data_IF_436138389781
#
_entry.id   IF_436138389781
#
_cell.length_a   1.000
_cell.length_b   1.000
_cell.length_c   1.000
_cell.angle_alpha   90.00
_cell.angle_beta   90.00
_cell.angle_gamma   90.00
#
_symmetry.space_group_name_H-M   'P 1'
#
loop_
_entity.id
_entity.type
_entity.pdbx_description
1 polymer ?
#
# COMPACT_ATOMS: atom_id res chain seq x y z
N UNK A 1 7.73 -5.78 -24.00
CA UNK A 1 8.99 -5.15 -23.65
C UNK A 1 8.98 -4.27 -22.42
N UNK A 2 9.96 -5.08 -21.33
CA UNK A 2 10.10 -4.34 -20.41
C UNK A 2 10.32 -3.14 -20.59
N UNK A 3 9.33 -1.84 -19.92
CA UNK A 3 9.00 -0.28 -19.77
C UNK A 3 10.55 0.14 -19.34
N UNK A 4 11.43 0.83 -19.96
CA UNK A 4 12.89 1.61 -19.76
C UNK A 4 11.96 2.79 -18.84
N UNK A 5 12.83 2.84 -17.23
CA UNK A 5 12.64 4.20 -16.66
C UNK A 5 13.83 3.85 -15.39
N UNK A 6 13.65 4.72 -15.03
CA UNK A 6 15.08 4.75 -14.29
C UNK A 6 14.45 4.54 -12.79
N UNK A 7 14.97 3.77 -11.79
CA UNK A 7 14.43 3.42 -10.63
C UNK A 7 14.84 4.39 -9.44
N UNK A 8 15.76 4.75 -9.49
CA UNK A 8 16.40 5.95 -8.89
C UNK A 8 15.72 7.34 -9.34
N UNK A 9 15.08 7.81 -10.14
CA UNK A 9 13.97 8.60 -10.68
C UNK A 9 13.11 8.82 -9.49
N UNK A 10 13.06 9.95 -9.03
CA UNK A 10 12.27 10.59 -8.12
C UNK A 10 10.89 10.18 -8.30
N UNK A 11 9.92 9.82 -7.51
CA UNK A 11 8.72 9.13 -7.41
C UNK A 11 7.86 10.33 -6.52
N UNK A 12 7.21 11.23 -6.67
CA UNK A 12 7.24 12.36 -5.49
C UNK A 12 8.24 13.36 -5.47
N UNK A 13 7.89 13.92 -4.22
CA UNK A 13 9.25 14.77 -3.15
C UNK A 13 10.19 13.90 -2.61
N UNK A 14 9.86 13.14 -2.15
CA UNK A 14 10.51 12.88 -0.91
C UNK A 14 11.23 10.96 -1.54
N UNK A 15 10.52 10.38 -2.41
CA UNK A 15 10.64 8.93 -2.47
C UNK A 15 11.18 8.68 -3.84
N UNK A 16 11.76 7.63 -3.94
CA UNK A 16 11.94 7.33 -5.38
C UNK A 16 11.09 6.13 -5.75
N UNK A 17 11.22 5.54 -6.94
CA UNK A 17 10.46 4.34 -7.75
C UNK A 17 11.19 2.98 -6.87
N UNK A 18 12.68 2.79 -6.68
CA UNK A 18 13.14 1.98 -6.16
C UNK A 18 12.26 2.10 -4.50
N UNK A 19 12.43 3.18 -3.99
CA UNK A 19 11.90 2.97 -2.46
C UNK A 19 10.06 2.34 -2.09
N UNK A 20 9.60 2.44 -3.45
CA UNK A 20 8.21 1.84 -3.30
C UNK A 20 8.26 0.77 -4.15
N UNK A 21 9.05 -0.05 -4.95
CA UNK A 21 9.30 -1.22 -5.62
C UNK A 21 10.31 -2.64 -5.19
N UNK A 22 10.97 -2.00 -3.80
CA UNK A 22 11.73 -2.62 -3.51
C UNK A 22 12.13 -2.97 -1.97
N UNK A 23 10.65 -2.08 -1.29
CA UNK A 23 10.32 -2.11 0.48
C UNK A 23 10.06 -3.31 0.53
N UNK A 24 9.24 -4.18 0.01
CA UNK A 24 8.79 -5.33 0.86
C UNK A 24 9.90 -6.49 1.60
N UNK A 25 9.32 -6.86 2.76
CA UNK A 25 9.93 -8.10 3.17
C UNK A 25 10.11 -9.53 2.57
N UNK A 26 9.17 -9.21 1.86
CA UNK A 26 8.96 -10.42 0.41
C UNK A 26 10.11 -10.54 -0.26
N UNK A 27 10.34 -9.11 -0.77
CA UNK A 27 11.49 -8.76 -1.93
C UNK A 27 12.77 -9.07 -1.32
N UNK A 28 12.64 -8.13 0.01
CA UNK A 28 14.60 -8.32 0.83
C UNK A 28 14.84 -9.77 1.08
N UNK A 29 13.54 -10.55 1.69
CA UNK A 29 14.36 -12.01 1.83
C UNK A 29 14.69 -12.79 0.47
N UNK A 30 13.91 -12.63 -0.58
CA UNK A 30 14.66 -13.23 -1.88
C UNK A 30 15.15 -12.61 -2.33
N UNK A 31 15.97 -11.27 -2.17
CA UNK A 31 17.24 -11.08 -2.69
C UNK A 31 18.10 -11.32 -1.67
N UNK A 32 18.11 -11.29 -0.26
CA UNK A 32 19.60 -11.63 0.10
C UNK A 32 19.40 -12.98 0.14
N UNK A 33 18.77 -13.84 -0.15
CA UNK A 33 18.71 -15.25 -0.47
C UNK A 33 19.80 -15.43 -1.90
N UNK A 34 19.42 -14.48 -2.75
CA UNK A 34 20.65 -14.32 -4.00
C UNK A 34 19.49 -15.22 -5.11
N UNK A 35 18.19 -14.62 -4.70
CA UNK A 35 16.93 -14.94 -5.56
C UNK A 35 16.15 -13.93 -5.52
N UNK A 36 16.46 -13.09 -6.46
CA UNK A 36 15.87 -11.29 -6.65
C UNK A 36 14.49 -11.23 -7.63
N UNK A 37 12.98 -11.10 -6.73
CA UNK A 37 12.07 -11.36 -7.64
C UNK A 37 12.00 -9.68 -8.85
N UNK A 38 12.03 -10.11 -10.04
CA UNK A 38 11.71 -9.01 -10.52
C UNK A 38 10.28 -8.28 -10.57
N UNK A 39 10.46 -6.84 -9.81
CA UNK A 39 9.33 -6.88 -9.83
C UNK A 39 9.20 -5.34 -10.07
N UNK A 40 9.95 -4.92 -10.87
CA UNK A 40 9.91 -3.48 -11.79
C UNK A 40 8.57 -3.66 -12.51
N UNK A 41 7.61 -2.35 -12.61
CA UNK A 41 6.38 -2.94 -13.49
C UNK A 41 6.87 -2.43 -14.79
N UNK A 42 5.64 -3.62 -15.46
CA UNK A 42 5.88 -3.61 -16.78
C UNK A 42 4.75 -2.53 -17.96
N UNK A 43 3.58 -2.26 -16.81
CA UNK A 43 3.06 -1.38 -17.15
C UNK A 43 2.93 0.30 -16.67
N UNK A 44 3.27 1.26 -18.03
CA UNK A 44 3.53 2.72 -17.68
C UNK A 44 2.58 3.26 -16.96
N UNK A 45 1.61 2.61 -16.86
CA UNK A 45 0.28 3.12 -15.76
C UNK A 45 0.16 3.09 -14.55
N UNK A 46 1.18 1.94 -14.10
CA UNK A 46 1.48 1.46 -13.08
C UNK A 46 2.53 2.32 -11.98
N UNK A 47 3.63 3.01 -12.92
CA UNK A 47 4.30 4.25 -12.73
C UNK A 47 3.61 5.46 -12.26
N UNK A 48 3.02 6.30 -13.40
CA UNK A 48 2.15 7.02 -13.05
C UNK A 48 1.14 7.01 -12.08
N UNK A 49 0.40 5.68 -11.39
CA UNK A 49 -0.43 5.19 -10.19
C UNK A 49 0.86 5.41 -8.74
N UNK A 50 2.39 5.06 -8.84
CA UNK A 50 2.92 5.10 -7.80
C UNK A 50 3.08 6.45 -7.49
N UNK A 51 3.37 7.76 -8.45
CA UNK A 51 3.42 8.99 -8.58
C UNK A 51 2.33 9.23 -8.13
N UNK A 52 1.08 9.30 -8.10
CA UNK A 52 -0.07 9.49 -7.73
C UNK A 52 -0.26 9.37 -6.72
N UNK A 53 0.16 8.35 -5.72
CA UNK A 53 0.08 8.24 -4.65
C UNK A 53 0.81 8.92 -3.61
N UNK A 54 1.82 8.70 -3.92
CA UNK A 54 3.11 9.89 -3.70
C UNK A 54 2.67 11.40 -3.52
N UNK A 55 2.24 11.83 -4.61
CA UNK A 55 2.14 13.50 -4.38
C UNK A 55 0.65 13.45 -3.48
N UNK A 56 -0.24 12.65 -3.75
CA UNK A 56 -1.53 12.61 -2.80
C UNK A 56 -1.64 12.51 -2.06
N UNK A 57 -0.80 10.76 -1.45
CA UNK A 57 -0.68 11.28 0.39
C UNK A 57 0.58 11.15 1.05
N UNK A 58 1.67 10.16 0.34
CA UNK A 58 2.77 10.15 1.06
C UNK A 58 3.64 11.33 1.20
N UNK A 59 3.29 12.07 0.38
CA UNK A 59 4.17 13.18 0.48
C UNK A 59 3.76 14.25 1.51
N UNK A 60 2.22 14.55 1.35
CA UNK A 60 1.43 14.93 2.71
C UNK A 60 2.15 14.29 3.76
N UNK A 61 2.01 13.10 3.71
CA UNK A 61 2.31 12.14 5.36
C UNK A 61 3.49 12.68 5.72
N UNK A 62 4.40 12.60 4.66
CA UNK A 62 6.20 13.05 4.91
C UNK A 62 6.08 14.76 5.73
N UNK A 63 5.52 15.45 4.96
CA UNK A 63 5.82 16.78 5.03
C UNK A 63 5.37 16.91 6.55
N UNK A 64 3.50 16.22 6.61
CA UNK A 64 3.16 16.32 8.23
C UNK A 64 4.00 15.89 9.01
N UNK A 65 4.31 14.56 9.15
CA UNK A 65 4.96 13.60 10.38
C UNK A 65 6.26 13.25 9.81
N UNK A 66 6.97 13.68 9.18
CA UNK A 66 8.29 13.36 8.90
C UNK A 66 8.47 11.63 8.15
N UNK A 67 9.79 11.47 8.05
CA UNK A 67 9.98 10.58 7.29
C UNK A 67 9.47 9.10 7.24
N UNK A 68 8.97 8.86 6.15
CA UNK A 68 8.08 6.76 6.60
C UNK A 68 8.84 5.64 6.56
N UNK A 69 8.91 4.88 7.13
CA UNK A 69 9.10 3.76 6.73
C UNK A 69 8.02 3.09 6.04
N UNK A 70 8.18 2.66 4.61
CA UNK A 70 7.82 1.59 3.43
C UNK A 70 7.84 0.34 4.14
N UNK A 71 7.13 -0.45 4.48
CA UNK A 71 7.11 -1.81 4.47
C UNK A 71 6.52 -2.91 3.51
N UNK A 72 5.38 -2.25 2.30
CA UNK A 72 5.35 -2.58 1.31
C UNK A 72 4.72 -1.73 0.10
N UNK A 73 4.84 -2.43 -1.12
CA UNK A 73 4.59 -0.68 -2.16
C UNK A 73 4.20 -1.84 -3.33
N UNK A 74 4.69 -1.44 -4.80
CA UNK A 74 4.14 -1.91 -6.01
C UNK A 74 4.50 -4.16 -5.51
N UNK A 75 3.87 -4.32 -6.30
CA UNK A 75 3.65 -6.14 -5.99
C UNK A 75 3.04 -6.37 -7.44
N UNK A 76 3.99 -6.61 -8.15
CA UNK A 76 3.53 -7.49 -9.43
C UNK A 76 3.75 -9.28 -9.48
N UNK A 77 3.12 -9.32 -10.65
CA UNK A 77 2.99 -10.98 -10.28
C UNK A 77 3.45 -11.81 -9.86
N UNK A 78 4.84 -11.83 -9.89
CA UNK A 78 5.89 -12.57 -9.30
C UNK A 78 6.19 -12.42 -7.80
N UNK A 79 5.81 -11.51 -7.33
CA UNK A 79 6.03 -10.84 -5.72
C UNK A 79 4.76 -11.13 -5.33
N UNK A 80 3.25 -10.70 -5.43
CA UNK A 80 1.84 -11.27 -5.22
C UNK A 80 1.82 -13.05 -5.19
N UNK A 81 2.25 -13.29 -5.83
CA UNK A 81 2.52 -14.93 -5.91
C UNK A 81 3.44 -15.06 -4.97
N UNK A 82 4.40 -15.33 -4.26
CA UNK A 82 5.17 -14.98 -3.46
C UNK A 82 4.69 -14.94 -2.32
N UNK A 83 4.60 -13.54 -1.83
CA UNK A 83 3.78 -13.49 -0.68
C UNK A 83 2.56 -14.34 -0.21
N UNK A 84 1.62 -14.48 -1.27
CA UNK A 84 0.40 -15.35 -0.82
C UNK A 84 1.09 -16.49 -0.88
N UNK A 85 1.71 -17.23 -0.75
CA UNK A 85 2.40 -18.45 -0.75
C UNK A 85 3.13 -18.23 0.85
N UNK A 86 4.04 -17.30 1.21
CA UNK A 86 4.96 -16.94 2.31
C UNK A 86 4.38 -16.89 3.05
N UNK A 87 3.79 -15.99 3.13
CA UNK A 87 2.45 -15.19 4.41
C UNK A 87 1.42 -15.16 4.18
N UNK A 88 0.49 -15.56 3.33
CA UNK A 88 -0.70 -15.62 3.12
C UNK A 88 -1.58 -14.47 2.90
N UNK A 89 -2.96 -14.52 3.34
CA UNK A 89 -3.86 -13.34 3.53
C UNK A 89 -3.86 -12.23 2.51
N UNK A 90 -2.70 -12.33 1.03
CA UNK A 90 -3.42 -11.38 0.10
C UNK A 90 -4.57 -12.11 -0.49
N UNK A 91 -5.48 -11.42 -1.15
CA UNK A 91 -6.41 -10.99 -1.94
C UNK A 91 -6.07 -10.33 -3.37
N UNK A 92 -5.56 -11.10 -4.07
CA UNK A 92 -4.44 -10.40 -5.75
C UNK A 92 -5.94 -9.94 -6.33
N UNK A 93 -7.06 -10.35 -6.60
CA UNK A 93 -8.13 -9.48 -6.98
C UNK A 93 -8.51 -7.81 -6.64
N UNK A 94 -7.96 -7.92 -5.10
CA UNK A 94 -8.42 -6.87 -4.47
C UNK A 94 -7.40 -5.88 -3.88
N UNK A 95 -6.50 -6.22 -4.34
CA UNK A 95 -4.80 -6.01 -4.19
C UNK A 95 -4.34 -4.66 -4.58
N UNK A 96 -4.49 -3.31 -4.55
CA UNK A 96 -3.89 -2.40 -4.81
C UNK A 96 -2.45 -2.23 -4.92
N UNK A 97 -2.00 -3.04 -4.73
CA UNK A 97 -0.07 -3.27 -4.17
C UNK A 97 0.14 -3.81 -6.26
N UNK A 98 -0.95 -4.33 -6.67
CA UNK A 98 -0.32 -4.71 -8.08
C UNK A 98 -0.65 -3.43 -8.56
N UNK A 99 -1.24 -2.56 -8.43
CA UNK A 99 -1.51 -1.34 -9.26
C UNK A 99 -1.96 -1.61 -10.40
N UNK A 100 -1.08 -1.50 -11.64
CA UNK A 100 -1.87 -1.73 -13.29
C UNK A 100 -1.64 -2.66 -13.87
N UNK A 101 -0.69 -3.36 -13.22
CA UNK A 101 -0.12 -4.70 -14.02
C UNK A 101 -0.94 -6.08 -14.27
N UNK A 102 -0.75 -6.50 -15.05
CA UNK A 102 -1.43 -7.47 -15.78
C UNK A 102 -0.82 -9.31 -15.36
N UNK A 103 -2.19 -10.20 -15.35
CA UNK A 103 -1.30 -11.53 -15.00
C UNK A 103 -1.24 -12.18 -16.54
N UNK A 104 -0.77 -13.70 -16.12
CA UNK A 104 -0.57 -14.18 -17.57
C UNK A 104 -1.51 -14.17 -18.97
N UNK A 105 -2.63 -14.09 -18.33
CA UNK A 105 -3.62 -14.37 -19.33
C UNK A 105 -4.20 -12.64 -19.86
N UNK A 106 -2.87 -11.40 -19.89
CA UNK A 106 -3.28 -10.03 -19.97
C UNK A 106 -4.17 -9.53 -19.76
N UNK A 107 -5.09 -10.04 -18.54
CA UNK A 107 -6.37 -9.14 -17.60
C UNK A 107 -5.31 -8.39 -16.41
N UNK A 108 -5.82 -7.26 -15.97
CA UNK A 108 -5.40 -6.85 -14.78
C UNK A 108 -5.43 -7.84 -13.17
N UNK A 109 -4.21 -7.43 -12.32
CA UNK A 109 -4.49 -8.40 -11.28
C UNK A 109 -5.38 -7.60 -10.08
N UNK A 110 -5.79 -6.66 -9.79
CA UNK A 110 -6.27 -6.01 -9.35
C UNK A 110 -7.42 -5.04 -10.61
N UNK A 111 -8.59 -5.34 -10.56
CA UNK A 111 -9.87 -4.76 -11.17
C UNK A 111 -9.78 -3.37 -10.85
N UNK A 112 -9.38 -2.69 -9.17
CA UNK A 112 -9.56 -1.70 -8.63
C UNK A 112 -8.63 -0.20 -9.32
N UNK A 113 -7.56 -0.69 -9.56
CA UNK A 113 -6.69 -0.17 -9.99
C UNK A 113 -5.72 0.80 -9.05
N UNK A 114 -5.44 1.96 -10.01
CA UNK A 114 -4.94 3.01 -8.92
C UNK A 114 -3.42 2.32 -8.11
N UNK A 115 -2.91 2.69 -7.36
CA UNK A 115 -1.75 2.12 -6.57
C UNK A 115 -1.58 1.73 -4.94
N UNK A 116 -1.20 1.02 -4.07
CA UNK A 116 -1.15 1.54 -2.89
C UNK A 116 0.19 0.98 -2.04
N UNK A 117 -0.04 1.24 -0.85
CA UNK A 117 1.87 1.02 -0.13
C UNK A 117 0.92 1.11 1.12
N UNK A 118 1.64 0.02 1.91
CA UNK A 118 2.04 -0.23 3.51
C UNK A 118 3.07 0.47 4.12
N UNK A 119 3.20 1.94 5.31
CA UNK A 119 4.07 2.46 6.15
C UNK A 119 3.96 2.35 7.27
N UNK A 120 4.97 2.86 7.96
CA UNK A 120 4.83 3.34 9.55
C UNK A 120 5.59 4.79 9.31
N UNK A 121 4.84 5.61 10.71
CA UNK A 121 5.77 6.22 11.08
C UNK A 121 6.38 6.30 12.20
N UNK A 122 7.85 6.26 12.42
CA UNK A 122 8.68 6.15 13.68
C UNK A 122 8.24 7.11 14.69
N UNK A 123 7.94 6.69 15.85
CA UNK A 123 7.47 7.56 16.94
C UNK A 123 5.63 8.09 16.64
N UNK A 124 5.02 7.99 15.82
CA UNK A 124 3.56 8.17 15.81
C UNK A 124 2.79 7.19 15.28
N UNK A 125 1.69 7.00 16.40
CA UNK A 125 0.92 6.15 15.97
C UNK A 125 -0.24 6.11 14.75
N UNK A 126 0.00 4.84 13.97
CA UNK A 126 -1.00 4.55 13.72
C UNK A 126 -2.39 5.09 13.11
N UNK A 127 -2.81 5.04 14.34
CA UNK A 127 -4.57 5.49 14.09
C UNK A 127 -3.94 7.12 14.07
N UNK A 128 -3.14 8.01 14.33
CA UNK A 128 -3.13 9.32 14.56
C UNK A 128 -2.64 9.50 12.56
N UNK A 129 -1.98 8.76 12.40
CA UNK A 129 -1.36 9.11 11.14
C UNK A 129 -2.63 8.57 10.12
N UNK A 130 -3.37 7.63 10.44
CA UNK A 130 -4.44 7.32 9.26
C UNK A 130 -5.85 8.81 9.73
N UNK A 131 -6.08 8.95 10.97
CA UNK A 131 -7.08 9.39 11.34
C UNK A 131 -6.69 11.44 10.14
N UNK A 132 -5.32 11.24 10.07
CA UNK A 132 -5.15 12.55 9.86
C UNK A 132 -5.42 12.32 7.59
N UNK A 133 -4.90 10.98 7.40
CA UNK A 133 -5.21 10.83 6.33
C UNK A 133 -6.79 10.72 5.78
N UNK A 134 -7.41 10.58 6.56
CA UNK A 134 -8.99 10.66 6.58
C UNK A 134 -9.00 11.94 6.15
N UNK A 135 -8.86 12.77 7.09
CA UNK A 135 -8.82 14.30 6.90
C UNK A 135 -8.48 15.39 6.39
N UNK A 136 -7.31 14.74 5.66
CA UNK A 136 -6.46 15.71 5.24
C UNK A 136 -6.56 15.35 3.38
N UNK A 137 -6.13 13.95 2.83
CA UNK A 137 -6.15 13.27 1.63
C UNK A 137 -7.17 12.80 0.77
N UNK A 138 -6.63 12.57 -0.37
CA UNK A 138 -8.47 12.33 -1.51
C UNK A 138 -7.66 10.46 -1.73
N UNK A 139 -7.60 9.99 -0.35
CA UNK A 139 -7.34 8.63 -0.90
C UNK A 139 -8.45 7.23 -1.43
N UNK A 140 -8.05 6.53 -1.90
CA UNK A 140 -9.21 5.51 -2.49
C UNK A 140 -9.69 4.98 -1.12
N UNK A 141 -8.41 4.02 -0.39
CA UNK A 141 -8.94 3.29 0.95
C UNK A 141 -8.04 3.23 1.64
N UNK A 142 -8.59 3.33 2.88
CA UNK A 142 -7.64 2.85 4.18
C UNK A 142 -7.61 1.70 4.89
N UNK A 143 -6.78 0.80 4.83
CA UNK A 143 -6.90 -0.10 5.79
C UNK A 143 -5.81 0.28 7.21
N UNK A 144 -6.68 -0.10 8.03
CA UNK A 144 -6.27 -0.32 9.70
C UNK A 144 -6.57 -1.30 10.22
N UNK A 145 -4.94 -1.30 10.81
CA UNK A 145 -4.94 -2.82 11.35
C UNK A 145 -4.41 -2.37 13.04
N UNK A 146 -4.47 -1.71 13.79
CA UNK A 146 -4.19 -1.38 15.10
C UNK A 146 -3.10 -0.87 14.71
N UNK A 147 -2.71 0.23 16.16
CA UNK A 147 -1.67 1.73 16.36
C UNK A 147 -0.27 0.89 16.24
N UNK A 148 0.18 -0.26 16.14
CA UNK A 148 1.57 -0.70 16.07
C UNK A 148 1.95 -1.60 15.19
N UNK A 149 0.53 -1.65 14.04
CA UNK A 149 1.07 -1.95 12.24
C UNK A 149 0.94 -1.44 11.59
N UNK A 150 1.78 -1.49 10.10
CA UNK A 150 1.29 -0.68 8.96
C UNK A 150 0.03 0.14 8.79
N UNK A 151 0.07 0.93 8.42
CA UNK A 151 -1.08 1.29 7.43
C UNK A 151 -1.24 1.23 5.67
N UNK A 152 -1.69 0.73 5.41
CA UNK A 152 -2.40 0.38 4.48
C UNK A 152 -3.22 1.69 3.45
N UNK A 153 -3.02 2.09 2.54
CA UNK A 153 -3.64 3.27 2.09
C UNK A 153 -3.61 3.40 0.51
N UNK A 154 -4.48 3.04 -0.38
CA UNK A 154 -4.61 3.34 -1.76
C UNK A 154 -4.69 4.71 -2.50
N UNK A 155 -4.61 4.97 -3.20
CA UNK A 155 -4.95 6.19 -4.59
C UNK A 155 -6.30 5.46 -5.51
N UNK A 156 -6.51 6.01 -6.46
CA UNK A 156 -6.98 5.71 -8.20
C UNK A 156 -7.07 7.04 -9.03
N UNK A 157 -6.66 7.24 -10.38
CA UNK A 157 -7.13 8.08 -10.47
C UNK A 157 -8.09 8.33 -10.86
N UNK A 158 -9.22 7.63 -10.82
CA UNK A 158 -10.62 7.91 -11.24
C UNK A 158 -10.84 8.54 -9.53
N UNK A 159 -12.50 8.92 -9.56
CA UNK A 159 -12.95 9.46 -8.11
C UNK A 159 -12.52 8.01 -7.07
N UNK A 160 -12.30 8.30 -5.80
CA UNK A 160 -11.65 7.70 -5.09
C UNK A 160 -13.21 7.19 -4.39
N UNK A 161 -13.17 6.27 -3.74
CA UNK A 161 -13.99 5.80 -2.64
C UNK A 161 -14.07 6.25 -1.23
N UNK A 162 -12.58 6.60 -0.73
CA UNK A 162 -12.58 6.94 0.55
C UNK A 162 -12.89 6.05 1.79
N UNK A 163 -13.08 4.74 1.74
CA UNK A 163 -13.29 3.52 1.93
C UNK A 163 -12.68 3.67 3.43
N UNK A 164 -12.90 3.36 4.48
CA UNK A 164 -12.27 3.02 5.35
C UNK A 164 -12.48 1.83 6.04
N UNK A 165 -11.39 1.15 6.30
CA UNK A 165 -11.69 -0.83 7.00
C UNK A 165 -10.96 -0.78 8.19
N UNK A 166 -11.54 -1.04 9.08
CA UNK A 166 -10.62 -1.44 10.34
C UNK A 166 -10.64 -2.82 10.92
N UNK A 167 -9.56 -3.67 10.87
CA UNK A 167 -9.21 -5.07 11.01
C UNK A 167 -9.53 -5.07 12.68
N UNK A 168 -11.25 -5.46 13.02
CA UNK A 168 -11.13 -6.06 14.23
C UNK A 168 -10.84 -7.28 14.61
N UNK A 169 -10.30 -7.84 15.97
CA UNK A 169 -9.90 -9.20 16.22
C UNK A 169 -11.59 -9.41 16.89
N UNK A 170 -11.90 -10.85 16.54
CA UNK A 170 -13.21 -10.89 17.47
C UNK A 170 -12.86 -12.31 18.55
N UNK A 171 -13.45 -12.18 19.19
CA UNK A 171 -13.31 -13.42 20.26
C UNK A 171 -12.77 -14.61 19.67
N UNK A 172 -11.99 -15.81 20.22
CA UNK A 172 -11.09 -16.57 19.27
C UNK A 172 -10.23 -16.69 18.17
N UNK A 173 -9.75 -14.70 18.45
CA UNK A 173 -8.36 -14.44 17.51
C UNK A 173 -9.16 -14.52 16.13
N UNK A 174 -9.73 -14.86 16.17
CA UNK A 174 -10.21 -14.44 14.24
C UNK A 174 -10.70 -12.62 13.91
N UNK A 175 -9.57 -12.74 12.96
CA UNK A 175 -9.94 -10.84 12.10
C UNK A 175 -10.89 -10.80 11.05
N UNK A 176 -11.76 -9.81 11.45
CA UNK A 176 -12.50 -9.30 10.51
C UNK A 176 -12.48 -7.44 9.86
N UNK A 177 -12.76 -7.60 8.62
CA UNK A 177 -12.83 -6.40 8.32
C UNK A 177 -13.91 -5.94 8.25
N UNK A 178 -14.14 -4.71 9.31
CA UNK A 178 -15.46 -3.98 9.38
C UNK A 178 -15.43 -2.55 8.57
N UNK A 179 -16.06 -2.05 7.56
CA UNK A 179 -16.35 -1.28 7.03
C UNK A 179 -16.86 0.04 7.58
N UNK A 180 -16.35 1.07 8.02
CA UNK A 180 -16.79 2.48 8.96
C UNK A 180 -16.88 3.57 8.29
N UNK A 181 -17.52 4.14 8.71
CA UNK A 181 -17.92 5.79 7.67
C UNK A 181 -17.04 6.97 8.61
N UNK A 182 -16.09 7.91 8.36
CA UNK A 182 -15.46 8.78 8.57
C UNK A 182 -15.64 9.38 9.83
N UNK A 183 -16.81 9.46 10.14
CA UNK A 183 -16.94 10.75 10.94
C UNK A 183 -16.49 9.06 12.51
N UNK A 184 -17.18 8.38 12.21
CA UNK A 184 -17.16 6.89 13.09
C UNK A 184 -15.34 6.52 13.88
N UNK A 185 -14.84 6.82 12.63
CA UNK A 185 -13.28 6.47 11.98
C UNK A 185 -12.56 7.41 13.05
N UNK A 186 -12.79 9.10 12.84
CA UNK A 186 -12.28 9.67 13.80
C UNK A 186 -12.73 10.04 15.19
N UNK A 187 -13.48 9.96 15.56
CA UNK A 187 -13.82 9.43 16.93
C UNK A 187 -13.37 8.04 17.48
N UNK A 188 -13.37 6.93 16.86
CA UNK A 188 -13.05 5.88 17.16
C UNK A 188 -11.53 5.33 18.29
N UNK A 189 -11.60 4.86 19.57
CA UNK A 189 -10.50 4.73 20.33
C UNK A 189 -9.51 3.63 19.83
N UNK A 190 -8.50 3.20 20.36
CA UNK A 190 -7.13 2.39 19.70
C UNK A 190 -8.56 0.82 19.57
N UNK A 191 -7.91 -0.10 18.78
CA UNK A 191 -8.84 -1.39 18.67
C UNK A 191 -7.67 -1.74 19.51
N UNK A 192 -8.47 -1.87 21.28
CA UNK A 192 -7.89 -3.04 22.06
C UNK A 192 -7.64 -4.51 21.56
N UNK A 193 -6.42 -4.56 21.67
CA UNK A 193 -5.83 -6.18 21.22
C UNK A 193 -6.77 -7.07 22.00
#
# INVERSE_FOLDING_TARGET
MALEFDLDAPCGRYLTFRDLIECGETWHRASGAGKPIHNEPVQRASLDALLTLCEIVLDPVIDEFGAISLTYGLAGSQLSRRAATEVGGVAPKLDQHAAHELNRNNRRICERGGSAADFRVSGVSSLEVARWIVSSTRFDRLYYYGSERPLHVSTTKSDPLGQIVVLRTKAAGRRVPLVVDAEDFLEMSDVER
#
